data_IF_789317812568
#
_entry.id   IF_789317812568
#
_cell.length_a   1.000
_cell.length_b   1.000
_cell.length_c   1.000
_cell.angle_alpha   90.00
_cell.angle_beta   90.00
_cell.angle_gamma   90.00
#
_symmetry.space_group_name_H-M   'P 1'
#
loop_
_entity.id
_entity.type
_entity.pdbx_description
1 polymer ?
#
# COMPACT_ATOMS: atom_id res chain seq x y z
N UNK A 1 -2.09 -8.37 4.18
CA UNK A 1 -1.44 -7.75 3.24
C UNK A 1 0.15 -8.78 3.65
N UNK A 2 0.90 -9.35 2.82
CA UNK A 2 2.34 -9.68 2.30
C UNK A 2 2.69 -9.41 0.87
N UNK A 3 3.55 -10.65 0.70
CA UNK A 3 4.36 -10.72 -0.54
C UNK A 3 5.49 -11.97 -0.82
N UNK A 4 5.67 -12.21 -1.79
CA UNK A 4 6.34 -13.01 -2.19
C UNK A 4 7.97 -13.00 -2.00
N UNK A 5 8.42 -11.67 -1.58
CA UNK A 5 9.79 -10.80 -1.41
C UNK A 5 9.71 -10.67 0.10
N UNK A 6 8.64 -11.16 0.75
CA UNK A 6 8.78 -10.82 2.70
C UNK A 6 9.17 -12.41 3.72
N UNK A 7 10.43 -12.67 2.96
CA UNK A 7 10.77 -13.76 3.54
C UNK A 7 9.82 -14.66 3.78
N UNK A 8 9.50 -15.66 4.90
CA UNK A 8 8.70 -16.54 4.97
C UNK A 8 7.12 -15.82 5.63
N UNK A 9 7.08 -14.71 5.34
CA UNK A 9 5.67 -13.85 5.71
C UNK A 9 4.77 -14.84 5.13
N UNK A 10 4.88 -15.04 4.13
CA UNK A 10 3.58 -16.30 3.07
C UNK A 10 3.39 -17.26 3.82
N UNK A 11 4.19 -17.77 4.16
CA UNK A 11 3.90 -19.47 5.30
C UNK A 11 3.74 -19.09 6.32
N UNK A 12 3.89 -18.68 7.42
CA UNK A 12 3.47 -17.45 8.50
C UNK A 12 2.07 -17.50 8.45
N UNK A 13 1.34 -16.43 7.29
CA UNK A 13 0.30 -16.15 7.59
C UNK A 13 -0.12 -17.55 6.74
N UNK A 14 0.28 -18.29 5.73
CA UNK A 14 -0.92 -19.65 5.81
C UNK A 14 -0.73 -20.65 6.84
N UNK A 15 0.23 -20.84 7.52
CA UNK A 15 0.02 -21.39 8.76
C UNK A 15 -1.02 -21.05 9.84
N UNK A 16 -1.03 -19.71 10.34
CA UNK A 16 -1.68 -18.94 11.10
C UNK A 16 -2.81 -18.91 10.76
N UNK A 17 -3.50 -18.80 9.28
CA UNK A 17 -5.29 -18.61 9.03
C UNK A 17 -5.40 -20.00 8.66
N UNK A 18 -4.39 -21.54 8.62
CA UNK A 18 -4.87 -23.12 8.43
C UNK A 18 -5.17 -23.25 10.02
N UNK A 19 -4.80 -22.76 10.86
CA UNK A 19 -5.13 -22.47 12.31
C UNK A 19 -5.80 -22.44 13.27
N UNK A 20 -6.72 -21.02 12.79
CA UNK A 20 -7.40 -20.24 12.84
C UNK A 20 -8.79 -20.95 12.31
N UNK A 21 -10.14 -20.41 13.53
CA UNK A 21 -11.30 -20.55 13.62
C UNK A 21 -11.95 -19.74 12.45
N UNK A 22 -11.39 -18.69 11.85
CA UNK A 22 -11.56 -17.51 11.13
C UNK A 22 -12.27 -18.12 9.75
N UNK A 23 -13.35 -18.10 9.14
CA UNK A 23 -13.47 -18.82 8.04
C UNK A 23 -13.12 -18.10 6.69
N UNK A 24 -12.84 -18.73 5.63
CA UNK A 24 -11.74 -17.72 4.73
C UNK A 24 -12.40 -16.29 3.89
N UNK A 25 -13.87 -16.99 3.82
CA UNK A 25 -14.50 -15.37 3.38
C UNK A 25 -14.86 -14.37 4.42
N UNK A 26 -13.66 -14.46 5.75
CA UNK A 26 -14.25 -13.25 6.58
C UNK A 26 -12.91 -12.50 6.30
N UNK A 27 -12.13 -12.75 5.68
CA UNK A 27 -10.53 -11.89 5.81
C UNK A 27 -10.33 -11.93 3.74
N UNK A 28 -9.61 -10.49 3.78
CA UNK A 28 -9.11 -10.31 2.22
C UNK A 28 -7.93 -10.74 2.35
N UNK A 29 -6.90 -11.54 1.62
CA UNK A 29 -6.02 -12.30 1.58
C UNK A 29 -4.77 -11.74 0.06
N UNK A 30 -4.45 -10.35 0.66
CA UNK A 30 -3.60 -9.86 -0.13
C UNK A 30 -1.83 -10.28 -0.25
N UNK A 31 -1.44 -10.41 -1.73
CA UNK A 31 0.04 -10.58 -1.51
C UNK A 31 0.60 -10.27 -3.16
N UNK A 32 1.75 -10.06 -3.05
CA UNK A 32 2.35 -9.75 -4.53
C UNK A 32 3.43 -10.08 -5.29
N UNK A 33 3.67 -10.28 -6.42
CA UNK A 33 4.32 -11.00 -7.27
C UNK A 33 5.41 -9.74 -7.28
N UNK A 34 7.01 -10.50 -7.62
CA UNK A 34 7.50 -9.76 -8.52
C UNK A 34 7.76 -9.70 -10.12
N UNK A 35 7.78 -8.41 -10.51
CA UNK A 35 7.67 -8.18 -12.04
C UNK A 35 9.02 -8.41 -12.89
N UNK A 36 10.25 -8.47 -11.73
CA UNK A 36 11.82 -8.34 -11.97
C UNK A 36 12.59 -9.05 -11.36
N UNK A 37 13.81 -9.56 -11.94
CA UNK A 37 15.12 -10.35 -10.95
C UNK A 37 15.81 -9.72 -11.73
N UNK A 38 17.09 -9.23 -10.84
CA UNK A 38 18.39 -8.79 -11.27
C UNK A 38 18.34 -7.35 -12.71
N UNK A 39 17.40 -6.69 -12.36
CA UNK A 39 16.90 -5.83 -13.33
C UNK A 39 16.63 -5.76 -14.19
N UNK A 40 16.08 -7.44 -14.55
CA UNK A 40 15.47 -7.46 -15.97
C UNK A 40 14.19 -7.62 -15.71
N UNK A 41 13.08 -7.97 -16.88
CA UNK A 41 11.98 -8.51 -16.50
C UNK A 41 11.87 -9.67 -16.49
N UNK A 42 10.89 -10.40 -15.47
CA UNK A 42 10.92 -12.23 -15.34
C UNK A 42 10.09 -12.72 -16.58
N UNK A 43 10.10 -13.97 -16.84
CA UNK A 43 9.43 -14.56 -17.74
C UNK A 43 8.09 -14.79 -17.76
N UNK A 44 7.16 -14.82 -18.44
CA UNK A 44 5.51 -15.24 -17.90
C UNK A 44 5.42 -16.54 -17.30
N UNK A 45 6.36 -17.32 -17.22
CA UNK A 45 6.19 -18.33 -16.45
C UNK A 45 6.51 -18.32 -15.15
N UNK A 46 7.99 -17.55 -15.22
CA UNK A 46 8.15 -17.25 -13.45
C UNK A 46 7.24 -16.47 -12.77
N UNK A 47 6.28 -15.74 -13.55
CA UNK A 47 5.02 -14.89 -12.44
C UNK A 47 4.18 -15.99 -12.65
N UNK A 48 3.66 -16.95 -13.33
CA UNK A 48 2.89 -18.03 -13.37
C UNK A 48 2.85 -18.78 -11.99
N UNK A 49 4.69 -19.45 -12.29
CA UNK A 49 4.97 -19.73 -10.64
C UNK A 49 5.23 -19.23 -9.55
N UNK A 50 5.68 -17.89 -9.51
CA UNK A 50 4.87 -17.00 -8.41
C UNK A 50 3.82 -17.14 -7.70
N UNK A 51 2.73 -17.32 -8.56
CA UNK A 51 0.89 -16.96 -7.96
C UNK A 51 0.91 -18.46 -7.28
N UNK A 52 1.52 -19.70 -7.84
CA UNK A 52 0.99 -21.28 -8.02
C UNK A 52 1.77 -21.51 -6.27
N UNK A 53 3.38 -20.31 -6.04
CA UNK A 53 3.98 -20.49 -4.95
C UNK A 53 3.54 -19.68 -3.91
N UNK A 54 2.71 -18.54 -4.46
CA UNK A 54 2.09 -18.11 -3.45
C UNK A 54 0.63 -19.05 -2.93
N UNK A 55 0.14 -19.59 -3.42
CA UNK A 55 -0.88 -20.21 -2.99
C UNK A 55 -0.50 -21.70 -2.13
N UNK A 56 0.58 -22.33 -2.57
CA UNK A 56 1.10 -23.25 -1.84
C UNK A 56 1.21 -22.54 -0.39
N UNK A 57 2.50 -21.59 -0.20
CA UNK A 57 2.92 -20.88 1.31
C UNK A 57 1.65 -20.32 1.55
N UNK A 58 0.62 -19.66 1.18
CA UNK A 58 -0.34 -19.43 1.83
C UNK A 58 -1.35 -19.92 2.24
N UNK A 59 -1.48 -21.37 2.13
CA UNK A 59 -1.88 -22.56 2.40
C UNK A 59 -3.31 -22.57 1.78
N UNK A 60 -3.62 -21.76 0.57
CA UNK A 60 -4.79 -21.49 -0.25
C UNK A 60 -5.33 -21.46 -1.56
N UNK A 61 -6.12 -22.58 -2.25
CA UNK A 61 -6.53 -22.18 -3.47
C UNK A 61 -6.93 -20.78 -4.43
N UNK A 62 -7.42 -19.83 -3.41
CA UNK A 62 -7.52 -18.30 -4.11
C UNK A 62 -6.58 -17.65 -3.10
N UNK A 63 -6.24 -16.66 -4.04
CA UNK A 63 -6.18 -15.46 -3.69
C UNK A 63 -6.57 -14.05 -3.90
N UNK A 64 -7.39 -13.29 -2.94
CA UNK A 64 -8.25 -12.23 -2.99
C UNK A 64 -8.16 -11.15 -3.81
N UNK A 65 -6.23 -10.65 -3.33
CA UNK A 65 -5.45 -9.31 -4.06
C UNK A 65 -4.59 -10.08 -4.59
N UNK A 66 -4.08 -10.53 -5.87
CA UNK A 66 -3.17 -10.12 -6.36
C UNK A 66 -2.05 -9.00 -6.71
N UNK A 67 -0.88 -9.08 -6.50
CA UNK A 67 -0.74 -7.27 -6.88
C UNK A 67 1.32 -7.77 -7.72
N UNK A 68 1.18 -6.87 -8.51
CA UNK A 68 2.77 -6.45 -8.88
C UNK A 68 3.58 -6.05 -8.17
N UNK A 69 4.50 -6.34 -7.73
CA UNK A 69 5.34 -5.98 -6.61
C UNK A 69 6.45 -4.36 -7.23
N UNK A 70 5.99 -2.86 -6.96
CA UNK A 70 6.68 -1.80 -6.86
C UNK A 70 7.09 -1.46 -8.27
N UNK A 71 5.70 -1.60 -9.27
CA UNK A 71 5.85 -1.22 -10.51
C UNK A 71 5.97 -0.06 -10.62
N UNK A 72 7.15 0.61 -11.25
CA UNK A 72 7.36 1.97 -11.97
C UNK A 72 6.80 1.92 -12.97
N UNK A 73 6.98 3.64 -13.27
CA UNK A 73 6.50 4.12 -14.55
C UNK A 73 7.38 3.63 -15.68
N UNK A 74 8.28 3.34 -15.64
CA UNK A 74 9.69 2.80 -17.18
C UNK A 74 8.62 1.22 -17.39
N UNK A 75 8.54 0.79 -16.40
CA UNK A 75 8.17 -0.35 -17.19
C UNK A 75 7.01 -0.90 -17.24
N UNK A 76 6.03 -0.08 -17.30
CA UNK A 76 4.47 -0.10 -16.77
C UNK A 76 4.39 -0.90 -18.20
N UNK A 77 4.58 -0.43 -19.40
CA UNK A 77 3.98 -0.96 -20.84
C UNK A 77 4.48 -2.46 -21.08
N UNK A 78 5.32 -2.68 -20.12
CA UNK A 78 6.03 -3.91 -20.75
C UNK A 78 5.46 -4.56 -19.53
N UNK A 79 5.29 -4.29 -18.81
CA UNK A 79 4.35 -5.12 -17.79
C UNK A 79 2.74 -5.69 -18.23
N UNK A 80 2.49 -4.68 -18.55
CA UNK A 80 1.09 -4.54 -18.96
C UNK A 80 0.83 -6.01 -20.16
N UNK A 81 2.27 -5.73 -21.29
CA UNK A 81 2.20 -6.79 -22.65
C UNK A 81 2.38 -7.80 -22.10
N UNK A 82 3.27 -8.35 -21.35
CA UNK A 82 3.78 -9.36 -20.71
C UNK A 82 3.62 -10.08 -19.78
N UNK A 83 3.01 -9.51 -18.41
CA UNK A 83 2.90 -10.18 -17.67
C UNK A 83 1.26 -9.95 -17.08
N UNK A 84 0.90 -9.34 -17.71
CA UNK A 84 -0.40 -9.01 -16.92
C UNK A 84 -1.47 -9.99 -17.42
N UNK A 85 -1.03 -10.48 -18.99
CA UNK A 85 -2.13 -11.64 -19.04
C UNK A 85 -2.50 -13.07 -18.07
N UNK A 86 -0.82 -12.74 -17.55
CA UNK A 86 -0.95 -13.87 -17.10
C UNK A 86 -1.32 -13.95 -15.59
N UNK A 87 -1.65 -13.04 -15.02
CA UNK A 87 -2.60 -12.43 -13.87
C UNK A 87 -4.05 -12.58 -14.46
N UNK A 88 -4.44 -12.42 -15.44
CA UNK A 88 -5.58 -12.13 -16.03
C UNK A 88 -6.29 -13.68 -16.13
N UNK A 89 -4.93 -14.93 -16.66
CA UNK A 89 -5.53 -16.55 -16.93
C UNK A 89 -5.54 -16.73 -15.39
N UNK A 90 -4.95 -16.50 -14.62
CA UNK A 90 -4.78 -16.70 -13.02
C UNK A 90 -6.54 -16.62 -12.37
N UNK A 91 -6.73 -15.58 -12.59
CA UNK A 91 -8.07 -14.60 -12.64
C UNK A 91 -9.19 -15.79 -13.20
N UNK A 92 -9.33 -16.12 -14.11
CA UNK A 92 -10.15 -16.63 -14.85
C UNK A 92 -10.00 -18.15 -14.51
N UNK A 93 -8.92 -19.04 -13.72
CA UNK A 93 -9.03 -20.32 -13.56
C UNK A 93 -9.06 -20.38 -11.96
N UNK A 94 -9.79 -18.56 -11.40
CA UNK A 94 -10.35 -19.09 -10.27
C UNK A 94 -8.64 -19.12 -9.10
N UNK A 95 -7.61 -19.00 -9.70
CA UNK A 95 -6.03 -18.70 -8.32
C UNK A 95 -6.51 -17.48 -7.72
N UNK A 96 -6.59 -16.33 -8.29
CA UNK A 96 -6.66 -14.70 -7.99
C UNK A 96 -8.34 -14.30 -8.55
N UNK A 97 -8.69 -13.12 -7.36
CA UNK A 97 -9.65 -12.58 -7.41
C UNK A 97 -10.13 -11.31 -8.21
N UNK A 98 -8.80 -10.42 -7.56
CA UNK A 98 -8.56 -9.13 -7.88
C UNK A 98 -7.08 -9.04 -8.80
N UNK A 99 -6.73 -7.97 -9.27
CA UNK A 99 -5.31 -7.40 -9.95
C UNK A 99 -5.08 -6.08 -9.59
N UNK A 100 -3.70 -6.09 -9.23
CA UNK A 100 -3.57 -4.85 -8.93
C UNK A 100 -2.13 -4.86 -8.88
N UNK A 101 -1.61 -3.46 -8.42
CA UNK A 101 0.15 -3.30 -8.14
C UNK A 101 0.70 -2.34 -7.03
N UNK A 102 1.66 -2.52 -6.82
CA UNK A 102 1.92 -1.67 -5.23
C UNK A 102 2.72 -0.59 -6.03
N UNK A 103 2.97 0.69 -6.11
CA UNK A 103 3.72 1.89 -6.56
C UNK A 103 5.58 1.48 -6.18
N UNK A 104 5.86 2.08 -7.04
CA UNK A 104 7.50 2.28 -6.45
C UNK A 104 7.96 3.13 -5.56
N UNK A 105 7.67 2.91 -4.54
CA UNK A 105 7.51 3.97 -3.10
C UNK A 105 8.71 4.72 -3.48
N UNK A 106 9.95 4.12 -3.11
CA UNK A 106 10.73 5.20 -3.06
C UNK A 106 11.18 5.78 -4.47
N UNK A 107 10.89 5.65 -5.39
CA UNK A 107 11.86 5.96 -6.96
C UNK A 107 10.80 6.89 -7.38
N UNK A 108 9.54 6.90 -7.15
CA UNK A 108 8.65 7.72 -7.53
C UNK A 108 7.85 8.62 -6.76
N UNK A 109 8.49 9.76 -6.43
CA UNK A 109 7.20 10.08 -4.95
C UNK A 109 6.06 11.29 -5.65
N UNK A 110 6.58 11.43 -7.01
CA UNK A 110 4.97 11.94 -7.99
C UNK A 110 3.92 11.07 -8.40
N UNK A 111 3.82 9.63 -7.61
CA UNK A 111 3.11 8.74 -8.43
C UNK A 111 2.67 8.25 -9.88
N UNK A 112 4.22 8.41 -10.36
CA UNK A 112 3.68 8.39 -11.85
C UNK A 112 3.44 7.28 -12.63
N UNK A 113 3.92 6.26 -11.99
CA UNK A 113 3.36 4.73 -12.27
C UNK A 113 1.50 4.54 -12.01
N UNK A 114 1.51 4.67 -10.60
CA UNK A 114 -0.03 5.39 -10.79
C UNK A 114 -0.67 5.99 -11.68
N UNK A 115 -0.59 7.02 -12.16
CA UNK A 115 -0.88 8.37 -12.96
C UNK A 115 -0.99 7.73 -14.28
N UNK A 116 0.07 6.75 -14.85
CA UNK A 116 0.21 6.43 -16.25
C UNK A 116 -0.73 5.18 -16.49
N UNK A 117 -0.71 4.23 -15.00
CA UNK A 117 -2.02 3.42 -15.17
C UNK A 117 -3.15 3.49 -15.24
N UNK A 118 -3.73 5.01 -14.43
CA UNK A 118 -5.23 5.39 -14.69
C UNK A 118 -5.41 5.93 -15.64
N UNK A 119 -4.57 6.43 -16.39
CA UNK A 119 -4.56 7.64 -17.71
C UNK A 119 -4.35 6.34 -19.04
N UNK A 120 -3.78 5.76 -18.96
CA UNK A 120 -3.97 4.74 -19.89
C UNK A 120 -4.54 3.06 -20.16
N UNK A 121 -4.91 2.48 -18.58
CA UNK A 121 -5.46 1.13 -19.04
C UNK A 121 -6.06 0.97 -17.78
N UNK A 122 -7.47 2.24 -17.12
CA UNK A 122 -7.30 1.89 -15.85
C UNK A 122 -8.34 0.97 -15.63
N UNK A 123 -8.76 0.06 -16.63
CA UNK A 123 -10.12 -1.17 -16.97
C UNK A 123 -9.03 -2.26 -16.32
N UNK A 124 -7.86 -1.97 -15.93
CA UNK A 124 -6.86 -3.56 -15.80
C UNK A 124 -6.90 -3.20 -14.49
N UNK A 125 -7.42 -2.67 -13.52
CA UNK A 125 -6.41 -2.56 -12.14
C UNK A 125 -7.54 -2.33 -11.63
N UNK A 126 -7.90 -3.61 -10.50
CA UNK A 126 -8.84 -3.84 -9.50
C UNK A 126 -8.87 -2.87 -8.15
N UNK A 127 -7.26 -2.58 -8.05
CA UNK A 127 -6.35 -1.82 -7.07
C UNK A 127 -5.41 -1.41 -6.91
N UNK A 128 -4.81 -0.47 -6.76
CA UNK A 128 -3.56 -0.08 -6.73
C UNK A 128 -3.13 0.40 -5.45
N UNK A 129 -1.67 0.01 -4.79
CA UNK A 129 -1.25 0.17 -3.34
C UNK A 129 -0.27 1.64 -3.08
N UNK A 130 -1.03 2.39 -2.88
CA UNK A 130 -0.27 3.65 -2.77
C UNK A 130 0.37 4.22 -1.27
N UNK A 131 1.21 5.44 -1.26
CA UNK A 131 1.49 5.72 -0.22
C UNK A 131 1.13 7.44 0.01
N UNK A 132 0.18 7.42 0.66
CA UNK A 132 -0.37 8.68 1.36
C UNK A 132 -0.85 9.12 2.44
N UNK A 133 -0.26 9.95 3.56
CA UNK A 133 -0.12 10.56 4.56
C UNK A 133 -0.13 11.86 4.93
N UNK A 134 -0.22 12.62 5.88
CA UNK A 134 0.06 13.83 6.16
C UNK A 134 1.50 14.23 6.00
N UNK A 135 2.44 13.50 5.84
CA UNK A 135 3.86 13.72 5.43
C UNK A 135 4.14 13.65 3.92
N UNK A 136 3.09 13.27 3.60
CA UNK A 136 3.32 13.05 2.00
C UNK A 136 1.51 13.21 1.04
N UNK A 137 1.01 13.99 0.28
CA UNK A 137 0.11 14.30 0.15
C UNK A 137 -0.23 15.02 -1.23
N UNK A 138 0.88 14.05 -2.00
CA UNK A 138 1.03 14.67 -3.42
C UNK A 138 0.33 14.02 -4.43
N UNK A 139 -0.30 12.32 -3.66
CA UNK A 139 -1.37 11.75 -4.43
C UNK A 139 -2.93 12.63 -4.80
N UNK A 140 -2.68 13.34 -3.83
CA UNK A 140 -4.06 14.31 -4.19
C UNK A 140 -4.43 15.03 -5.22
N UNK A 141 -3.09 15.47 -6.12
CA UNK A 141 -3.12 16.32 -7.21
C UNK A 141 -3.58 15.74 -8.39
N UNK A 142 -3.30 14.27 -8.57
CA UNK A 142 -3.80 13.19 -9.50
C UNK A 142 -4.16 11.72 -9.11
N UNK A 143 -3.20 11.53 -8.94
CA UNK A 143 -3.28 9.83 -8.63
C UNK A 143 -5.17 9.29 -8.03
N UNK A 144 -4.94 10.17 -7.10
CA UNK A 144 -6.58 10.34 -5.64
C UNK A 144 -7.75 10.18 -7.17
N UNK A 145 -7.44 11.63 -7.48
CA UNK A 145 -8.32 12.04 -8.02
C UNK A 145 -9.29 10.74 -9.56
N UNK A 146 -7.93 10.18 -10.22
CA UNK A 146 -8.03 9.58 -11.30
C UNK A 146 -8.87 8.34 -10.68
N UNK A 147 -8.17 7.62 -9.48
CA UNK A 147 -8.75 6.35 -9.07
C UNK A 147 -10.21 6.54 -8.41
N UNK A 148 -10.63 7.57 -8.41
CA UNK A 148 -12.09 7.83 -8.04
C UNK A 148 -13.16 7.72 -9.31
N UNK A 149 -12.49 8.65 -10.11
CA UNK A 149 -12.95 8.61 -11.84
C UNK A 149 -13.39 7.36 -12.16
N UNK A 150 -11.84 6.62 -11.99
CA UNK A 150 -11.86 5.07 -12.72
C UNK A 150 -12.62 4.13 -11.89
N UNK A 151 -13.52 4.27 -10.40
CA UNK A 151 -13.57 3.28 -9.43
C UNK A 151 -12.79 2.10 -9.15
N UNK A 152 -11.05 2.63 -9.25
CA UNK A 152 -10.01 1.72 -8.98
C UNK A 152 -9.87 2.09 -7.40
N UNK A 153 -9.85 0.80 -6.63
CA UNK A 153 -9.74 0.78 -5.11
C UNK A 153 -7.97 1.30 -4.67
N UNK A 154 -8.24 2.16 -3.38
CA UNK A 154 -6.87 2.37 -3.37
C UNK A 154 -6.56 1.62 -1.68
N UNK A 155 -5.51 0.95 -2.00
CA UNK A 155 -5.16 0.38 -0.77
C UNK A 155 -3.77 1.61 -0.01
N UNK A 156 -3.87 1.97 1.20
CA UNK A 156 -2.80 3.15 1.26
C UNK A 156 -1.92 2.38 2.22
N UNK A 157 -0.49 2.53 1.83
CA UNK A 157 0.27 1.88 2.70
C UNK A 157 0.97 2.82 3.35
N UNK A 158 2.42 2.59 4.19
CA UNK A 158 3.32 3.44 4.72
C UNK A 158 2.49 5.25 5.39
N UNK A 159 1.65 5.19 5.87
CA UNK A 159 0.66 5.61 6.32
C UNK A 159 1.58 7.27 7.61
N UNK A 160 1.99 6.22 8.01
CA UNK A 160 2.83 7.16 9.45
C UNK A 160 4.24 6.68 9.18
N UNK A 161 4.69 5.66 8.74
CA UNK A 161 6.12 5.31 8.53
C UNK A 161 6.75 5.31 10.23
N UNK A 162 8.31 5.61 9.66
CA UNK A 162 9.21 5.92 10.60
C UNK A 162 8.98 7.56 11.41
N UNK A 163 8.67 8.10 10.96
CA UNK A 163 8.96 9.78 10.90
C UNK A 163 7.99 10.11 11.95
N UNK A 164 6.13 9.77 11.67
CA UNK A 164 5.12 10.13 12.24
C UNK A 164 5.11 9.41 13.71
N UNK A 165 5.59 8.58 14.11
CA UNK A 165 5.78 8.13 15.59
C UNK A 165 7.00 8.73 16.15
N UNK A 166 7.63 9.27 15.29
CA UNK A 166 9.16 9.21 16.05
C UNK A 166 9.07 11.21 16.62
N UNK A 167 9.15 11.74 17.59
CA UNK A 167 8.93 13.44 18.11
C UNK A 167 10.46 13.85 17.44
N UNK A 168 11.55 13.58 17.98
CA UNK A 168 12.91 13.73 16.88
C UNK A 168 13.02 13.69 15.74
N UNK A 169 12.60 12.88 14.95
CA UNK A 169 13.10 11.90 13.57
C UNK A 169 11.84 13.31 12.99
N UNK A 170 10.45 13.96 13.13
CA UNK A 170 9.50 14.45 12.50
C UNK A 170 9.88 16.09 12.83
N UNK A 171 10.34 16.00 14.05
CA UNK A 171 11.26 17.61 14.22
C UNK A 171 12.45 18.16 13.22
N UNK A 172 13.17 17.05 13.17
CA UNK A 172 14.71 16.93 12.29
C UNK A 172 13.62 17.30 10.81
N UNK A 173 12.71 16.65 10.54
CA UNK A 173 12.11 16.78 9.06
C UNK A 173 11.58 17.78 8.94
N UNK A 174 10.57 18.25 9.66
CA UNK A 174 10.39 19.89 9.26
C UNK A 174 11.27 20.72 9.46
N UNK A 175 12.53 20.94 10.13
CA UNK A 175 13.66 21.75 9.93
C UNK A 175 14.15 21.81 8.39
N UNK A 176 14.26 20.34 7.96
CA UNK A 176 14.96 19.87 7.00
C UNK A 176 14.22 20.42 5.56
N UNK A 177 12.90 21.07 6.10
CA UNK A 177 11.89 21.58 4.69
C UNK A 177 11.64 22.85 4.62
N UNK A 178 11.81 23.52 6.06
CA UNK A 178 12.07 24.49 6.41
C UNK A 178 13.63 25.45 6.26
N UNK A 179 14.20 24.44 5.85
CA UNK A 179 15.68 25.02 5.33
C UNK A 179 15.86 24.94 4.06
N UNK A 180 15.05 24.04 3.50
CA UNK A 180 14.95 23.88 2.10
C UNK A 180 13.92 24.60 1.48
N UNK A 181 13.38 25.78 2.13
CA UNK A 181 12.30 26.77 1.68
C UNK A 181 11.02 25.80 1.03
N UNK A 182 11.10 24.66 1.35
CA UNK A 182 9.68 23.96 1.21
C UNK A 182 8.04 24.05 1.77
N UNK A 183 8.41 24.47 3.04
CA UNK A 183 7.73 25.15 3.85
C UNK A 183 8.07 26.37 4.56
N UNK A 184 7.44 27.56 5.29
CA UNK A 184 7.33 28.80 5.43
C UNK A 184 8.34 28.59 6.70
N UNK A 185 9.04 29.29 7.54
CA UNK A 185 9.54 29.05 8.79
C UNK A 185 8.38 29.25 9.75
N UNK A 186 7.62 30.43 9.67
CA UNK A 186 7.04 30.42 10.57
C UNK A 186 5.09 28.98 10.56
N UNK A 187 5.27 28.70 9.17
CA UNK A 187 4.04 27.70 9.08
C UNK A 187 3.71 27.26 10.56
N UNK A 188 4.96 25.98 10.90
CA UNK A 188 4.66 24.78 12.34
C UNK A 188 5.78 25.75 12.92
N UNK A 189 5.49 24.84 14.73
CA UNK A 189 6.31 25.29 15.46
C UNK A 189 7.71 24.37 15.19
N UNK A 190 8.81 24.68 15.99
CA UNK A 190 10.22 24.01 15.74
C UNK A 190 10.02 22.82 16.80
N UNK A 191 9.49 22.84 17.56
CA UNK A 191 9.12 21.89 18.71
C UNK A 191 7.46 21.17 18.46
N UNK A 192 7.49 19.87 18.62
CA UNK A 192 5.97 19.18 18.70
C UNK A 192 5.46 19.78 17.29
N UNK A 193 5.89 19.60 15.70
CA UNK A 193 5.32 20.86 14.89
C UNK A 193 3.69 20.25 14.70
N UNK A 194 3.44 19.06 14.89
CA UNK A 194 1.94 18.51 14.56
C UNK A 194 1.38 18.43 15.54
N UNK A 195 1.64 18.92 16.96
CA UNK A 195 0.74 18.60 18.26
C UNK A 195 -0.33 19.10 18.30
N UNK A 196 -0.86 19.64 17.23
CA UNK A 196 -2.26 20.68 17.08
C UNK A 196 -2.98 19.60 16.59
N UNK A 197 -2.60 18.65 16.07
CA UNK A 197 -3.26 17.85 15.36
C UNK A 197 -3.97 17.13 16.71
N UNK A 198 -3.44 17.14 17.90
CA UNK A 198 -3.93 16.24 19.06
C UNK A 198 -5.24 17.31 20.06
N UNK A 199 -6.41 16.55 19.59
CA UNK A 199 -6.85 17.61 20.06
C UNK A 199 -8.60 16.50 20.25
N UNK A 200 -9.50 16.36 21.13
CA UNK A 200 -11.00 15.70 20.84
C UNK A 200 -10.96 14.45 20.85
N UNK A 201 -11.22 13.77 19.21
CA UNK A 201 -11.21 12.50 19.25
C UNK A 201 -10.25 12.29 18.88
N UNK A 202 -8.87 13.21 18.83
CA UNK A 202 -7.49 12.43 18.18
C UNK A 202 -6.36 12.26 19.19
N UNK A 203 -6.06 10.99 19.96
CA UNK A 203 -5.64 11.05 21.02
C UNK A 203 -4.01 11.14 20.78
N UNK A 204 -3.58 11.18 19.59
CA UNK A 204 -1.96 11.18 18.86
C UNK A 204 -1.80 11.35 17.17
N UNK A 205 -0.50 11.87 17.28
CA UNK A 205 0.13 12.32 16.00
C UNK A 205 -0.58 10.65 15.26
N UNK A 206 0.09 9.40 15.65
CA UNK A 206 -0.08 8.50 15.09
C UNK A 206 -1.53 8.34 14.59
N UNK A 207 -2.92 8.64 15.98
CA UNK A 207 -4.08 8.14 15.33
C UNK A 207 -4.14 9.69 14.44
N UNK A 208 -3.88 10.73 14.91
CA UNK A 208 -3.89 11.65 13.45
C UNK A 208 -3.94 11.24 11.97
N UNK A 209 -2.40 10.72 11.99
CA UNK A 209 -2.64 10.07 10.69
C UNK A 209 -2.73 9.48 10.06
N UNK A 210 -3.22 8.06 10.83
CA UNK A 210 -4.41 6.73 10.26
C UNK A 210 -5.85 7.57 10.07
N UNK A 211 -6.65 8.71 11.15
CA UNK A 211 -7.77 9.06 10.41
C UNK A 211 -7.74 10.06 9.08
N UNK A 212 -6.38 10.56 9.58
CA UNK A 212 -6.41 11.43 7.93
C UNK A 212 -6.46 11.00 6.65
N UNK A 213 -5.96 9.61 6.77
CA UNK A 213 -5.25 8.40 5.49
C UNK A 213 -6.63 8.11 5.55
N UNK A 214 -7.58 7.50 6.16
CA UNK A 214 -8.67 6.73 6.18
C UNK A 214 -9.86 7.71 5.84
N UNK A 215 -9.90 8.92 6.06
CA UNK A 215 -10.81 9.99 5.57
C UNK A 215 -10.87 10.61 4.30
N UNK A 216 -9.91 10.46 3.86
CA UNK A 216 -9.70 10.54 1.92
C UNK A 216 -10.86 9.64 1.73
N UNK A 217 -11.51 9.97 0.58
CA UNK A 217 -12.46 9.39 0.17
C UNK A 217 -12.67 8.64 -1.28
N UNK A 218 -10.89 8.59 -1.84
CA UNK A 218 -10.05 7.63 -2.56
C UNK A 218 -9.39 6.51 -1.71
N UNK A 219 -9.50 6.47 -0.90
CA UNK A 219 -8.74 5.27 0.03
C UNK A 219 -9.96 4.35 0.57
N UNK A 220 -9.64 3.04 -0.03
CA UNK A 220 -10.34 1.85 0.59
C UNK A 220 -9.96 1.31 1.46
N UNK A 221 -8.72 1.54 1.85
CA UNK A 221 -8.18 0.65 2.98
C UNK A 221 -6.85 0.99 3.50
N UNK A 222 -6.51 1.43 4.91
CA UNK A 222 -5.57 1.48 5.22
C UNK A 222 -4.82 0.28 5.82
N UNK A 223 -2.97 0.00 5.31
CA UNK A 223 -2.55 -0.90 5.90
C UNK A 223 -1.86 -0.40 7.16
N UNK A 224 -2.20 -1.17 8.43
CA UNK A 224 -0.90 -1.27 9.54
C UNK A 224 -0.15 -2.37 9.84
N UNK A 225 0.88 -2.03 10.42
CA UNK A 225 2.06 -3.19 10.48
C UNK A 225 2.79 -2.59 11.93
N UNK A 226 2.35 -3.72 12.94
CA UNK A 226 2.81 -3.80 14.30
C UNK A 226 3.55 -5.25 14.97
N UNK A 227 4.71 -5.03 15.34
CA UNK A 227 4.92 -6.40 16.17
C UNK A 227 4.27 -6.52 17.74
N UNK A 228 3.51 -5.20 18.12
CA UNK A 228 2.98 -4.66 19.34
C UNK A 228 1.65 -5.02 19.26
N UNK A 229 0.73 -5.89 19.88
CA UNK A 229 -0.35 -6.58 20.13
C UNK A 229 -1.60 -4.70 20.81
N UNK A 230 -0.41 -3.88 21.51
CA UNK A 230 -1.41 -2.88 21.89
C UNK A 230 -1.29 -2.16 20.83
N UNK A 231 0.09 -1.55 20.31
CA UNK A 231 -0.28 -0.46 18.98
C UNK A 231 -1.24 -1.34 17.96
N UNK A 232 -1.35 -2.39 17.64
CA UNK A 232 -2.61 -3.04 16.38
C UNK A 232 -4.03 -2.67 17.67
N UNK A 233 -4.51 -2.92 18.56
CA UNK A 233 -5.55 -2.39 19.15
C UNK A 233 -5.74 -0.73 18.96
N UNK A 234 -4.84 0.12 19.34
CA UNK A 234 -4.82 1.45 18.99
C UNK A 234 -4.93 1.90 17.36
N UNK A 235 -4.66 1.55 16.59
CA UNK A 235 -4.47 1.77 15.48
C UNK A 235 -6.10 1.01 15.22
N UNK A 236 -6.42 -0.28 15.17
CA UNK A 236 -7.71 -0.23 14.79
C UNK A 236 -8.60 0.22 15.45
N UNK A 237 -8.41 0.65 16.89
CA UNK A 237 -9.35 1.88 17.11
C UNK A 237 -9.42 3.46 16.88
N UNK A 238 -8.57 3.34 15.89
CA UNK A 238 -7.99 5.02 15.27
C UNK A 238 -9.06 5.00 13.73
N UNK A 239 -9.33 3.89 13.64
CA UNK A 239 -9.80 3.54 11.99
C UNK A 239 -11.39 3.39 12.71
N UNK A 240 -11.83 3.08 13.48
CA UNK A 240 -13.12 2.51 13.82
C UNK A 240 -14.40 3.47 14.38
N UNK A 241 -13.27 4.73 14.96
CA UNK A 241 -13.72 6.32 15.41
C UNK A 241 -13.25 7.23 14.72
N UNK A 242 -13.25 6.95 13.59
CA UNK A 242 -12.69 8.47 12.39
C UNK A 242 -13.09 10.20 13.01
#
# INVERSE_FOLDING_TARGET
>A
DTSEAYGDSEEILGRTFANSRAPRDSYILATKCRYKSGGKLRSAADIEASIDNSLRRLQTDCIDIMQFHVLNSADYFDVVDQHYPVLARAREQGKIRFIGFSEHFMGEGDHKSVTVALKSNPELWDTIMIKYGILNMYADKEALPLAIEHNVGIINMAVIRVKLPNPELLQEQIATWKAAGKIKSDDLPDVNPLGWLVHDKVDSIVDAGYKFAAGHPAISTVLTGTSSVKHMDDNVRALENP
#
